data_IF_610015034137
#
_entry.id   IF_610015034137
#
_cell.length_a   1.000
_cell.length_b   1.000
_cell.length_c   1.000
_cell.angle_alpha   90.00
_cell.angle_beta   90.00
_cell.angle_gamma   90.00
#
_symmetry.space_group_name_H-M   'P 1'
#
loop_
_entity.id
_entity.type
_entity.pdbx_description
1 polymer ?
#
# COMPACT_ATOMS: atom_id res chain seq x y z
N UNK A 1 30.07 -17.15 -0.90
CA UNK A 1 29.18 -17.59 0.01
C UNK A 1 27.95 -17.55 -0.38
N UNK A 2 27.40 -18.18 0.06
CA UNK A 2 25.84 -18.71 -1.21
C UNK A 2 24.67 -18.21 0.17
N UNK A 3 23.80 -17.00 -0.56
CA UNK A 3 22.96 -16.28 0.34
C UNK A 3 21.85 -17.21 0.21
N UNK A 4 21.27 -17.92 1.01
CA UNK A 4 20.10 -18.79 0.66
C UNK A 4 18.81 -17.51 1.16
N UNK A 5 18.17 -17.86 -0.04
CA UNK A 5 16.67 -17.06 -0.39
C UNK A 5 15.91 -17.91 0.14
N UNK A 6 15.29 -17.35 1.41
CA UNK A 6 14.22 -18.06 2.36
C UNK A 6 12.79 -17.28 1.39
N UNK A 7 12.48 -18.18 0.84
CA UNK A 7 11.02 -18.07 0.07
C UNK A 7 9.77 -18.84 0.80
N UNK A 8 9.25 -17.63 1.52
CA UNK A 8 8.09 -17.95 2.42
C UNK A 8 7.19 -17.91 2.23
N UNK A 9 6.80 -19.44 1.69
CA UNK A 9 5.44 -20.00 1.54
C UNK A 9 4.61 -19.82 2.16
N UNK A 10 3.41 -18.71 1.99
CA UNK A 10 2.18 -18.84 3.43
C UNK A 10 0.95 -19.64 2.13
N UNK A 11 1.23 -20.86 2.82
CA UNK A 11 0.85 -22.02 2.44
C UNK A 11 -0.95 -22.15 3.29
N UNK A 12 -1.91 -21.48 2.40
CA UNK A 12 -3.53 -21.34 3.00
C UNK A 12 -4.11 -22.44 3.00
N UNK A 13 -3.57 -23.08 4.13
CA UNK A 13 -4.52 -24.58 4.67
C UNK A 13 -6.23 -23.93 4.98
N UNK A 14 -6.86 -24.86 3.43
CA UNK A 14 -8.10 -25.00 3.39
C UNK A 14 -8.41 -26.31 3.77
N UNK A 15 -9.13 -26.93 4.89
CA UNK A 15 -9.80 -27.54 5.75
C UNK A 15 -11.04 -27.54 5.53
N UNK A 16 -11.00 -28.48 4.44
CA UNK A 16 -12.68 -29.17 3.83
C UNK A 16 -12.88 -29.81 4.97
N UNK A 17 -13.86 -29.23 5.99
CA UNK A 17 -14.59 -30.22 6.58
C UNK A 17 -15.46 -30.93 5.72
N UNK A 18 -16.02 -31.99 5.46
CA UNK A 18 -17.21 -32.56 5.69
C UNK A 18 -18.26 -32.44 6.45
N UNK A 19 -19.43 -31.09 5.80
CA UNK A 19 -20.47 -30.93 6.83
C UNK A 19 -21.52 -32.30 6.57
N UNK A 20 -21.36 -33.20 7.17
CA UNK A 20 -22.86 -34.21 7.45
C UNK A 20 -23.88 -33.42 7.45
N UNK A 21 -24.61 -33.16 6.11
CA UNK A 21 -25.94 -32.77 6.46
C UNK A 21 -26.57 -33.53 6.91
N UNK A 22 -27.20 -33.09 8.20
CA UNK A 22 -28.50 -33.48 9.21
C UNK A 22 -29.34 -33.09 8.46
N UNK A 23 -30.15 -33.65 7.90
CA UNK A 23 -31.31 -33.26 7.23
C UNK A 23 -32.50 -33.04 8.63
N UNK A 24 -32.36 -31.67 8.95
CA UNK A 24 -33.51 -31.05 9.82
C UNK A 24 -34.71 -30.47 8.72
N UNK A 25 -35.53 -30.91 9.37
CA UNK A 25 -37.13 -30.45 9.15
C UNK A 25 -37.03 -29.04 8.66
N UNK A 26 -36.79 -28.67 7.34
CA UNK A 26 -37.05 -26.84 7.11
C UNK A 26 -38.36 -26.25 7.91
N UNK A 27 -38.23 -26.49 8.89
CA UNK A 27 -39.03 -24.87 9.38
C UNK A 27 -39.59 -23.65 8.23
N UNK A 28 -40.19 -23.25 7.70
CA UNK A 28 -40.27 -22.22 7.66
C UNK A 28 -39.87 -21.13 8.73
N UNK A 29 -38.76 -20.45 8.78
CA UNK A 29 -38.57 -19.31 9.52
C UNK A 29 -39.81 -18.32 9.42
N UNK A 30 -40.24 -17.52 10.28
CA UNK A 30 -41.72 -16.79 10.24
C UNK A 30 -40.58 -15.22 10.09
N UNK A 31 -39.65 -15.32 10.02
CA UNK A 31 -38.68 -14.05 10.00
C UNK A 31 -38.50 -13.49 8.68
N UNK A 32 -38.79 -12.51 8.20
CA UNK A 32 -38.56 -11.86 6.84
C UNK A 32 -37.23 -11.99 6.95
N UNK A 33 -36.22 -12.66 5.44
CA UNK A 33 -34.80 -12.45 5.38
C UNK A 33 -34.77 -11.10 4.98
N UNK A 34 -34.06 -10.22 5.41
CA UNK A 34 -33.53 -9.18 5.46
C UNK A 34 -31.86 -9.27 4.99
N UNK A 35 -31.45 -9.14 3.52
CA UNK A 35 -30.15 -9.39 3.23
C UNK A 35 -29.47 -8.44 3.88
N UNK A 36 -28.33 -9.03 4.33
CA UNK A 36 -27.03 -8.05 5.51
C UNK A 36 -27.07 -6.78 4.16
N UNK A 37 -27.01 -5.63 4.75
CA UNK A 37 -26.89 -4.18 4.04
C UNK A 37 -25.16 -4.33 2.91
N UNK A 38 -25.37 -4.14 1.83
CA UNK A 38 -23.96 -4.42 0.94
C UNK A 38 -23.12 -3.48 1.88
N UNK A 39 -21.87 -3.37 1.82
CA UNK A 39 -21.10 -2.15 2.03
C UNK A 39 -21.03 -1.11 1.38
N UNK A 40 -21.38 0.11 1.69
CA UNK A 40 -21.40 1.19 0.61
C UNK A 40 -19.64 1.89 0.55
N UNK A 41 -19.59 1.67 -0.64
CA UNK A 41 -17.74 2.60 -0.99
C UNK A 41 -17.67 4.02 -1.13
N UNK A 42 -19.31 4.32 -1.26
CA UNK A 42 -19.00 5.62 -2.00
C UNK A 42 -18.92 6.69 -0.83
N UNK A 43 -18.10 8.18 -1.27
CA UNK A 43 -18.14 9.25 -0.33
C UNK A 43 -16.89 9.25 -0.19
N UNK A 44 -16.34 10.45 1.00
CA UNK A 44 -15.14 10.40 0.95
C UNK A 44 -14.81 9.31 2.40
N UNK A 45 -13.53 9.22 2.26
CA UNK A 45 -12.92 8.41 3.63
C UNK A 45 -11.53 9.10 4.10
N UNK A 46 -10.64 8.97 5.50
CA UNK A 46 -9.23 9.12 5.67
C UNK A 46 -8.86 7.92 6.53
N UNK A 47 -7.59 8.24 6.98
CA UNK A 47 -7.30 7.26 7.24
C UNK A 47 -5.74 6.85 7.58
N UNK A 48 -5.04 5.88 8.37
CA UNK A 48 -3.60 5.77 8.61
C UNK A 48 -3.44 4.28 8.26
N UNK A 49 -2.35 4.15 7.92
CA UNK A 49 -1.28 3.43 7.68
C UNK A 49 -0.23 3.33 7.58
N UNK A 50 0.34 1.49 7.86
CA UNK A 50 2.13 1.39 8.63
C UNK A 50 1.91 0.37 7.52
N UNK A 51 3.58 0.62 7.51
CA UNK A 51 4.23 -0.88 6.75
C UNK A 51 5.30 -0.72 6.29
N UNK A 52 5.84 -1.85 5.24
CA UNK A 52 6.68 -2.06 5.64
C UNK A 52 7.77 -1.86 3.77
N UNK A 53 8.38 -0.67 4.14
CA UNK A 53 9.38 -0.43 2.56
C UNK A 53 10.71 -1.15 2.53
N UNK A 54 10.85 -1.36 1.13
CA UNK A 54 11.76 -2.19 0.61
C UNK A 54 12.72 -1.64 -0.64
N UNK A 55 13.47 -0.75 -1.09
CA UNK A 55 14.00 -0.26 -2.29
C UNK A 55 15.26 -0.23 -2.55
N UNK A 56 15.51 -0.27 -3.70
CA UNK A 56 16.90 -0.29 -4.58
C UNK A 56 17.22 1.19 -4.90
N UNK A 57 18.54 1.31 -5.29
CA UNK A 57 18.77 2.45 -5.53
C UNK A 57 19.46 2.49 -7.06
N UNK A 58 19.24 2.60 -7.83
CA UNK A 58 19.88 2.54 -9.48
C UNK A 58 20.91 2.83 -9.24
N UNK A 59 21.95 2.50 -9.70
CA UNK A 59 23.67 2.56 -10.35
C UNK A 59 24.21 2.41 -8.71
N UNK A 60 23.86 2.15 -7.91
CA UNK A 60 24.56 2.26 -6.65
C UNK A 60 23.73 0.53 -6.01
N UNK A 61 24.68 0.17 -5.00
CA UNK A 61 24.55 -0.95 -4.18
C UNK A 61 23.70 -0.89 -2.52
N UNK A 62 23.36 0.08 -2.84
CA UNK A 62 22.43 0.85 -1.80
C UNK A 62 20.92 -0.10 -2.04
N UNK A 63 20.15 -0.57 -0.52
CA UNK A 63 19.20 -1.57 -0.45
C UNK A 63 18.43 -0.79 0.46
N UNK A 64 17.68 0.87 0.82
CA UNK A 64 17.15 1.10 1.98
C UNK A 64 16.11 0.09 1.89
N UNK A 65 15.59 0.15 3.17
CA UNK A 65 14.51 -0.75 3.73
C UNK A 65 13.95 0.04 5.42
N UNK A 66 13.02 -0.11 5.76
CA UNK A 66 12.48 0.39 6.75
C UNK A 66 10.97 0.39 7.26
N UNK A 67 10.54 0.66 8.32
CA UNK A 67 9.05 0.74 8.48
C UNK A 67 8.97 2.38 8.14
N UNK A 68 7.55 2.23 7.70
CA UNK A 68 6.79 3.79 7.04
C UNK A 68 5.35 3.87 7.58
N UNK A 69 4.92 4.72 8.20
CA UNK A 69 3.81 5.33 8.35
C UNK A 69 3.00 6.80 8.22
N UNK A 70 2.16 6.60 7.61
CA UNK A 70 1.20 7.45 7.37
C UNK A 70 -0.27 7.76 7.32
N UNK A 71 -0.54 8.80 6.52
CA UNK A 71 -2.06 9.06 6.90
C UNK A 71 -2.25 9.19 5.09
N UNK A 72 -3.66 8.89 4.59
CA UNK A 72 -4.54 8.66 3.58
C UNK A 72 -5.80 9.40 3.23
N UNK A 73 -5.97 10.24 2.45
CA UNK A 73 -7.34 11.25 2.28
C UNK A 73 -7.80 9.92 1.01
N UNK A 74 -9.18 10.05 0.77
CA UNK A 74 -9.55 9.89 -0.68
C UNK A 74 -11.48 9.98 -0.65
N UNK A 75 -11.45 10.31 -2.21
CA UNK A 75 -12.88 9.10 -2.28
C UNK A 75 -13.51 8.57 -3.73
N UNK A 76 -14.32 8.07 -3.00
CA UNK A 76 -14.70 6.75 -3.84
C UNK A 76 -16.05 7.25 -4.59
N UNK A 77 -16.23 6.53 -5.86
CA UNK A 77 -17.56 6.51 -6.60
C UNK A 77 -17.96 5.34 -6.95
N UNK A 78 -19.00 4.83 -6.17
CA UNK A 78 -19.60 3.21 -6.66
C UNK A 78 -20.84 3.18 -8.04
N UNK A 79 -20.59 3.05 -8.68
CA UNK A 79 -21.79 2.72 -9.89
C UNK A 79 -21.92 0.84 -9.48
N UNK A 80 -23.07 0.44 -9.01
CA UNK A 80 -23.02 -0.98 -8.91
C UNK A 80 -21.59 -1.97 -8.04
N UNK A 81 -21.40 -2.33 -8.63
CA UNK A 81 -20.08 -3.29 -8.03
C UNK A 81 -18.63 -2.68 -8.47
N UNK A 82 -18.69 -1.42 -9.40
CA UNK A 82 -17.19 -0.50 -9.81
C UNK A 82 -17.36 0.59 -8.90
N UNK A 83 -16.21 0.20 -8.09
CA UNK A 83 -15.51 1.58 -7.41
C UNK A 83 -14.35 2.39 -8.10
N UNK A 84 -14.55 3.17 -8.46
CA UNK A 84 -13.42 5.05 -8.92
C UNK A 84 -13.25 5.77 -7.97
N UNK A 85 -12.20 6.16 -7.86
CA UNK A 85 -11.77 6.96 -6.91
C UNK A 85 -10.60 7.86 -7.25
N UNK A 86 -9.85 8.56 -6.22
CA UNK A 86 -8.29 8.87 -6.11
C UNK A 86 -8.23 8.92 -4.91
N UNK A 87 -6.78 8.88 -4.29
CA UNK A 87 -6.39 8.74 -2.95
C UNK A 87 -4.94 9.63 -3.33
N UNK A 88 -4.88 10.10 -2.23
CA UNK A 88 -3.26 11.30 -1.99
C UNK A 88 -3.59 10.59 -0.02
N UNK A 89 -1.96 10.33 -0.25
CA UNK A 89 -1.39 9.81 1.16
C UNK A 89 0.15 10.49 1.26
N UNK A 90 0.34 10.81 2.62
CA UNK A 90 1.90 11.04 2.61
C UNK A 90 2.43 10.24 4.27
N UNK A 91 3.65 9.57 3.74
CA UNK A 91 4.40 8.85 4.99
C UNK A 91 5.73 9.26 5.58
N UNK A 92 5.57 9.07 6.45
CA UNK A 92 7.41 9.53 7.04
C UNK A 92 7.80 7.86 7.82
N UNK A 93 8.81 8.09 6.62
CA UNK A 93 9.81 6.57 6.67
C UNK A 93 10.82 6.57 7.45
N UNK A 94 11.53 5.69 8.04
CA UNK A 94 12.36 5.22 8.73
C UNK A 94 13.80 4.19 7.96
N UNK A 95 13.16 4.06 6.67
CA UNK A 95 14.03 3.61 5.84
C UNK A 95 15.33 4.42 5.31
N UNK A 96 16.76 3.71 6.04
CA UNK A 96 18.25 4.09 5.65
C UNK A 96 19.07 3.12 5.47
N UNK A 97 19.73 3.39 4.55
CA UNK A 97 21.33 2.27 4.56
C UNK A 97 22.50 3.47 4.60
N UNK A 98 22.84 2.37 5.10
CA UNK A 98 24.42 3.46 5.17
C UNK A 98 25.52 2.26 4.75
N UNK A 99 26.30 2.89 3.93
CA UNK A 99 27.72 2.34 3.26
C UNK A 99 29.05 3.21 3.46
N UNK A 100 30.20 2.59 4.21
CA UNK A 100 31.01 3.26 4.59
C UNK A 100 30.73 5.11 5.17
N UNK A 101 30.70 6.24 4.43
CA UNK A 101 31.04 7.41 4.80
C UNK A 101 29.82 7.68 4.11
N UNK A 102 29.26 7.29 3.65
CA UNK A 102 27.69 7.80 2.96
C UNK A 102 26.86 7.26 3.68
N UNK A 103 25.55 8.08 3.22
CA UNK A 103 24.24 7.64 4.21
C UNK A 103 22.88 7.96 3.34
N UNK A 104 21.75 7.46 2.75
CA UNK A 104 20.84 7.75 2.05
C UNK A 104 19.63 7.10 3.21
N UNK A 105 18.91 8.34 3.30
CA UNK A 105 17.71 7.86 4.03
C UNK A 105 16.65 8.54 2.97
N UNK A 106 15.24 8.05 2.90
CA UNK A 106 14.07 8.94 2.37
C UNK A 106 13.12 8.80 3.84
N UNK A 107 12.65 10.10 4.02
CA UNK A 107 12.53 10.62 5.26
C UNK A 107 10.97 10.97 5.17
N UNK A 108 10.63 11.04 4.20
CA UNK A 108 9.09 11.34 3.74
C UNK A 108 9.01 10.88 2.72
N UNK A 109 7.74 10.54 2.36
CA UNK A 109 7.37 10.34 0.48
C UNK A 109 5.76 10.60 0.70
N UNK A 110 5.16 10.78 -0.59
CA UNK A 110 3.67 10.92 -0.85
C UNK A 110 3.19 10.72 -2.35
N UNK A 111 2.16 10.11 -2.30
CA UNK A 111 1.23 9.71 -3.38
C UNK A 111 0.06 10.35 -3.98
N UNK A 112 -0.13 10.96 -5.01
CA UNK A 112 -1.26 10.91 -5.72
C UNK A 112 -1.91 10.18 -6.56
N UNK A 113 -2.86 9.29 -6.62
CA UNK A 113 -2.78 8.16 -7.28
C UNK A 113 -4.56 8.05 -7.71
N UNK A 114 -5.19 7.33 -8.64
CA UNK A 114 -6.09 7.07 -9.04
C UNK A 114 -6.33 5.39 -8.45
N UNK A 115 -7.45 4.87 -8.13
CA UNK A 115 -8.22 3.69 -7.59
C UNK A 115 -9.21 3.02 -8.78
N UNK A 116 -9.38 2.23 -9.06
CA UNK A 116 -10.56 1.49 -9.86
C UNK A 116 -10.32 0.27 -8.94
N UNK A 117 -11.96 -0.34 -8.93
CA UNK A 117 -11.98 -1.66 -8.43
C UNK A 117 -13.62 -2.06 -8.49
N UNK A 118 -13.19 -3.85 -7.64
CA UNK A 118 -14.54 -4.29 -7.99
C UNK A 118 -15.05 -5.07 -6.48
N UNK A 119 -16.30 -4.54 -6.37
CA UNK A 119 -16.90 -4.74 -5.06
C UNK A 119 -17.65 -6.06 -4.78
N UNK A 120 -17.35 -6.98 -3.96
CA UNK A 120 -18.04 -8.41 -3.37
C UNK A 120 -18.21 -8.16 -2.50
N UNK A 121 -19.91 -7.62 -2.09
CA UNK A 121 -20.45 -7.61 -0.58
C UNK A 121 -19.43 -6.30 -0.06
N UNK A 122 -18.40 -6.97 1.33
CA UNK A 122 -17.97 -6.47 2.27
C UNK A 122 -16.39 -5.88 1.60
N UNK A 123 -16.04 -6.58 0.45
CA UNK A 123 -14.51 -6.68 -0.15
C UNK A 123 -14.59 -5.94 -1.20
N UNK A 124 -13.32 -5.33 -1.07
CA UNK A 124 -12.96 -4.60 -2.40
C UNK A 124 -11.62 -4.83 -2.67
N UNK A 125 -11.59 -5.32 -3.91
CA UNK A 125 -10.06 -5.60 -4.54
C UNK A 125 -10.29 -4.30 -5.57
N UNK A 126 -9.06 -4.01 -5.87
CA UNK A 126 -8.87 -2.54 -6.68
C UNK A 126 -6.97 -2.83 -6.85
N UNK A 127 -7.07 -2.00 -8.08
CA UNK A 127 -5.90 -1.37 -8.85
C UNK A 127 -5.35 -0.15 -8.81
N UNK A 128 -4.24 0.33 -8.32
CA UNK A 128 -4.24 1.81 -8.13
C UNK A 128 -2.67 2.44 -8.78
N UNK A 129 -2.84 3.52 -9.52
CA UNK A 129 -1.62 4.24 -10.16
C UNK A 129 -1.94 5.38 -10.16
N UNK A 130 -0.59 6.21 -10.73
CA UNK A 130 -0.24 7.54 -10.07
C UNK A 130 1.23 8.29 -9.92
N UNK A 131 1.00 9.25 -8.98
CA UNK A 131 2.54 9.91 -9.05
C UNK A 131 2.80 9.97 -8.00
N UNK A 132 3.76 9.45 -7.32
CA UNK A 132 5.15 9.96 -6.42
C UNK A 132 5.69 10.53 -6.01
N UNK A 133 6.02 11.35 -4.82
CA UNK A 133 7.18 12.45 -4.95
C UNK A 133 7.57 11.69 -3.56
N UNK A 134 8.86 12.50 -3.09
CA UNK A 134 9.97 12.57 -2.10
C UNK A 134 10.66 12.83 -1.65
N UNK A 135 10.99 13.05 -0.62
CA UNK A 135 12.97 13.83 -0.31
C UNK A 135 13.59 12.66 -0.19
N UNK A 136 14.72 12.86 -0.79
CA UNK A 136 16.06 12.20 -0.62
C UNK A 136 16.93 12.82 -0.71
N UNK A 137 17.71 12.52 0.74
CA UNK A 137 18.99 12.79 1.83
C UNK A 137 20.02 12.02 1.16
N UNK A 138 21.27 12.65 0.49
CA UNK A 138 22.77 12.15 0.38
C UNK A 138 23.20 12.90 1.46
N UNK A 139 24.34 11.94 2.13
CA UNK A 139 24.96 12.64 3.44
C UNK A 139 26.49 11.88 2.73
N UNK A 140 27.27 13.12 2.65
CA UNK A 140 28.78 12.54 2.79
C UNK A 140 29.79 13.61 3.51
N UNK A 141 30.00 13.05 4.73
CA UNK A 141 30.68 14.00 5.40
C UNK A 141 30.00 14.77 6.15
N UNK A 142 30.68 16.54 6.17
CA UNK A 142 29.76 17.81 6.14
C UNK A 142 29.22 18.53 5.05
N UNK A 143 28.83 17.17 3.86
CA UNK A 143 27.88 17.81 3.08
C UNK A 143 27.11 17.27 2.48
N UNK A 144 25.70 17.69 3.04
CA UNK A 144 23.79 17.66 2.37
C UNK A 144 23.32 18.19 1.01
N UNK A 145 23.23 16.93 0.51
CA UNK A 145 22.03 17.33 -0.87
C UNK A 145 21.13 16.54 -0.79
N UNK A 146 19.80 17.74 -0.72
CA UNK A 146 18.60 17.53 -0.42
C UNK A 146 18.11 17.21 -1.69
N UNK A 147 17.10 16.80 -2.22
CA UNK A 147 16.10 16.59 -3.31
C UNK A 147 14.87 16.29 -3.62
N UNK A 148 14.22 16.69 -3.70
CA UNK A 148 12.93 16.24 -4.76
C UNK A 148 12.67 15.29 -5.35
N UNK A 149 12.29 14.08 -5.20
CA UNK A 149 12.34 13.21 -6.40
C UNK A 149 10.47 13.34 -6.63
N UNK A 150 10.41 12.96 -8.19
CA UNK A 150 8.60 13.02 -8.67
C UNK A 150 9.00 11.56 -9.55
N UNK A 151 8.00 10.82 -9.42
CA UNK A 151 7.83 9.17 -10.32
C UNK A 151 6.65 9.10 -10.71
N UNK A 152 6.49 7.70 -10.70
CA UNK A 152 4.96 7.26 -10.95
C UNK A 152 4.92 6.00 -9.57
N UNK A 153 3.71 5.78 -9.35
CA UNK A 153 3.62 4.68 -8.46
C UNK A 153 2.15 3.71 -9.00
N UNK A 154 2.26 2.49 -8.72
CA UNK A 154 1.36 1.17 -9.06
C UNK A 154 1.28 0.71 -8.10
N UNK A 155 0.01 -0.12 -8.15
CA UNK A 155 -0.38 -1.27 -7.04
C UNK A 155 -1.46 -1.80 -7.17
N UNK A 156 -2.08 -2.82 -6.03
CA UNK A 156 -2.85 -3.79 -5.84
C UNK A 156 -3.37 -3.68 -4.49
N UNK A 157 -4.83 -3.86 -3.95
CA UNK A 157 -5.12 -3.89 -2.51
C UNK A 157 -6.75 -4.41 -2.60
N UNK A 158 -6.54 -4.78 -1.79
CA UNK A 158 -7.64 -5.68 -1.01
C UNK A 158 -8.26 -4.81 0.21
N UNK A 159 -9.17 -4.43 0.19
CA UNK A 159 -9.94 -3.43 1.52
C UNK A 159 -11.21 -3.84 1.75
N UNK A 160 -11.40 -4.76 3.12
CA UNK A 160 -12.80 -5.00 4.02
C UNK A 160 -13.13 -4.01 4.96
N UNK A 161 -14.44 -4.19 4.44
CA UNK A 161 -15.66 -3.06 5.61
C UNK A 161 -16.13 -4.18 6.43
N UNK A 162 -15.72 -3.93 7.69
CA UNK A 162 -16.51 -4.33 8.99
C UNK A 162 -17.17 -4.00 9.57
N UNK A 163 -17.76 -2.47 9.38
CA UNK A 163 -18.54 -1.63 9.75
C UNK A 163 -19.11 -0.81 8.93
N UNK A 164 -20.19 -0.23 8.67
CA UNK A 164 -20.97 1.07 7.73
C UNK A 164 -19.50 2.23 7.20
N UNK A 165 -18.86 2.56 8.60
CA UNK A 165 -18.42 3.74 9.05
C UNK A 165 -16.55 3.28 8.50
N UNK A 166 -16.36 1.75 8.96
CA UNK A 166 -14.63 1.99 8.90
C UNK A 166 -14.55 0.60 8.04
N UNK A 167 -13.04 0.43 7.37
CA UNK A 167 -12.46 -0.33 6.49
C UNK A 167 -10.88 -0.80 7.10
N UNK A 168 -10.80 -2.04 6.46
CA UNK A 168 -9.02 -2.10 6.95
C UNK A 168 -8.84 -2.57 5.45
N UNK A 169 -7.62 -2.17 5.12
CA UNK A 169 -6.92 -2.60 3.68
C UNK A 169 -5.65 -3.22 3.77
N UNK A 170 -5.27 -3.98 2.86
CA UNK A 170 -3.79 -4.62 2.56
C UNK A 170 -3.52 -3.60 1.19
N UNK A 171 -2.25 -3.52 1.12
CA UNK A 171 -1.96 -2.95 -0.32
C UNK A 171 -0.28 -2.84 -0.24
N UNK A 172 -0.19 -3.50 -1.68
CA UNK A 172 1.35 -3.43 -2.07
C UNK A 172 1.11 -2.29 -2.96
N UNK A 173 2.46 -1.32 -3.18
CA UNK A 173 2.43 -0.44 -4.04
C UNK A 173 3.95 -0.44 -4.58
N UNK A 174 4.68 -0.32 -6.01
CA UNK A 174 5.68 -0.35 -6.63
C UNK A 174 5.62 1.30 -6.94
N UNK A 175 7.01 1.65 -6.91
CA UNK A 175 7.23 3.20 -6.47
C UNK A 175 8.51 3.31 -7.19
N UNK A 176 8.69 4.00 -8.20
CA UNK A 176 9.51 4.56 -9.00
C UNK A 176 9.88 6.07 -9.50
N UNK A 177 11.02 6.64 -8.55
CA UNK A 177 10.97 7.31 -8.90
C UNK A 177 12.58 8.11 -9.29
N UNK A 178 11.92 8.63 -10.83
CA UNK A 178 12.39 8.91 -11.77
C UNK A 178 14.16 9.46 -11.25
N UNK A 179 15.52 9.02 -11.53
CA UNK A 179 16.48 9.51 -11.78
C UNK A 179 16.79 11.37 -11.78
N UNK A 180 17.79 11.44 -10.95
CA UNK A 180 18.13 12.95 -10.93
C UNK A 180 19.45 12.68 -10.97
N UNK A 181 20.71 13.68 -11.77
CA UNK A 181 21.88 13.76 -11.73
C UNK A 181 22.12 14.55 -9.86
N UNK A 182 22.93 13.65 -9.44
CA UNK A 182 23.77 14.56 -8.05
C UNK A 182 24.51 14.78 -8.16
N UNK A 183 25.13 16.30 -8.14
CA UNK A 183 26.75 16.74 -7.99
C UNK A 183 27.80 16.14 -7.16
N UNK A 184 27.00 15.63 -6.86
CA UNK A 184 28.50 14.64 -5.59
C UNK A 184 28.71 13.30 -5.85
N UNK A 185 27.94 12.63 -6.76
CA UNK A 185 28.19 11.69 -7.64
C UNK A 185 28.17 11.28 -9.19
N UNK A 186 28.07 12.82 -9.76
CA UNK A 186 27.64 12.53 -11.73
C UNK A 186 27.33 11.91 -12.23
N UNK A 187 26.20 11.05 -11.23
CA UNK A 187 25.73 9.93 -12.30
C UNK A 187 23.97 10.23 -11.53
N UNK A 188 23.00 9.52 -12.63
CA UNK A 188 21.98 9.41 -12.20
C UNK A 188 21.34 8.36 -11.38
N UNK A 189 20.77 8.88 -10.25
CA UNK A 189 20.14 8.04 -9.73
C UNK A 189 18.76 8.16 -8.98
N UNK A 190 18.46 7.21 -9.15
CA UNK A 190 16.91 6.63 -8.96
C UNK A 190 16.50 5.82 -7.84
N UNK A 191 15.25 5.70 -7.14
CA UNK A 191 15.14 5.25 -6.00
C UNK A 191 13.42 4.02 -6.44
N UNK A 192 13.90 3.18 -6.99
CA UNK A 192 13.15 2.41 -6.79
C UNK A 192 13.09 1.44 -5.86
N UNK A 193 11.35 1.32 -5.21
CA UNK A 193 10.87 1.11 -3.71
C UNK A 193 9.69 0.09 -3.94
N UNK A 194 9.45 -0.80 -3.27
CA UNK A 194 8.11 -1.30 -3.10
C UNK A 194 7.73 -1.12 -1.22
N UNK A 195 6.63 -0.77 -1.38
CA UNK A 195 6.06 -1.24 -0.27
C UNK A 195 4.95 -1.67 0.43
N UNK A 196 4.71 -2.17 1.09
CA UNK A 196 3.47 -3.31 2.00
C UNK A 196 3.04 -2.72 2.62
N UNK A 197 1.55 -2.28 2.50
CA UNK A 197 0.82 -1.35 4.19
C UNK A 197 -0.07 -2.40 4.08
N UNK A 198 -0.70 -2.09 5.73
CA UNK A 198 -1.52 -2.17 6.45
C UNK A 198 -2.25 -0.59 7.03
N UNK A 199 -3.92 -0.52 6.00
CA UNK A 199 -4.45 0.83 6.93
C UNK A 199 -5.54 0.27 7.24
N UNK A 200 -6.14 1.17 7.77
CA UNK A 200 -7.70 1.38 8.61
C UNK A 200 -8.12 2.86 7.83
N UNK A 201 -9.61 2.77 7.65
CA UNK A 201 -10.11 4.41 6.95
C UNK A 201 -11.17 4.14 7.43
N UNK A 202 -11.55 5.56 7.71
CA UNK A 202 -12.57 6.08 8.36
C UNK A 202 -13.63 6.75 7.14
N UNK A 203 -14.95 6.57 7.01
CA UNK A 203 -15.65 6.33 5.86
C UNK A 203 -16.70 7.53 6.53
N UNK A 204 -17.47 8.30 5.33
CA UNK A 204 -18.10 9.94 6.23
C UNK A 204 -19.51 9.60 5.40
#
# INVERSE_FOLDING_TARGET
>A
MKKKILAISVMAIATAGTAAAADLPRGSSPYPYYPAPVYNWNGFYAGLNIGYEWGKVTNSGFNPSGVAGGGQLGYNWQIGQFVVGGETDIQASAADDTFAAYKFSNPWFGTLRGRAGYAINNVLLYATAGLAYGGLNAEFGNLEESKTLVGWTGGLGLEYGFTQAWSAKVEYLYMDLGGRTYTITGVDNGLQASYLRFGLNYHF
#
